data_IF_805761624001
#
_entry.id   IF_805761624001
#
_cell.length_a   1.000
_cell.length_b   1.000
_cell.length_c   1.000
_cell.angle_alpha   90.00
_cell.angle_beta   90.00
_cell.angle_gamma   90.00
#
_symmetry.space_group_name_H-M   'P 1'
#
loop_
_entity.id
_entity.type
_entity.pdbx_description
1 polymer ?
#
# COMPACT_ATOMS: atom_id res chain seq x y z
N UNK A 1 -79.12 -11.02 -43.86
CA UNK A 1 -80.10 -12.49 -43.38
C UNK A 1 -79.17 -13.37 -42.74
N UNK A 2 -80.02 -13.84 -41.35
CA UNK A 2 -79.34 -15.26 -40.71
C UNK A 2 -78.39 -16.17 -40.60
N UNK A 3 -78.16 -16.45 -39.41
CA UNK A 3 -77.82 -17.09 -38.59
C UNK A 3 -77.38 -18.40 -38.63
N UNK A 4 -76.29 -18.80 -37.00
CA UNK A 4 -76.38 -20.28 -36.56
C UNK A 4 -75.03 -21.24 -37.72
N UNK A 5 -74.18 -21.41 -36.78
CA UNK A 5 -74.72 -22.12 -34.86
C UNK A 5 -73.08 -22.00 -34.42
N UNK A 6 -73.38 -22.48 -33.19
CA UNK A 6 -72.24 -22.88 -32.01
C UNK A 6 -71.58 -24.15 -32.30
N UNK A 7 -70.51 -24.24 -32.43
CA UNK A 7 -69.55 -25.28 -31.44
C UNK A 7 -68.46 -24.90 -30.22
N UNK A 8 -69.64 -24.95 -29.05
CA UNK A 8 -68.87 -24.82 -27.44
C UNK A 8 -67.83 -26.25 -27.44
N UNK A 9 -66.72 -26.10 -27.03
CA UNK A 9 -65.52 -27.45 -26.78
C UNK A 9 -65.49 -27.15 -24.92
N UNK A 10 -66.51 -27.56 -24.13
CA UNK A 10 -65.65 -27.51 -22.84
C UNK A 10 -64.19 -28.47 -22.62
N UNK A 11 -62.86 -27.82 -22.68
CA UNK A 11 -62.15 -29.04 -22.27
C UNK A 11 -61.89 -28.51 -20.44
N UNK A 12 -62.71 -29.95 -19.68
CA UNK A 12 -62.05 -29.56 -18.46
C UNK A 12 -60.38 -30.04 -18.01
N UNK A 13 -59.57 -29.41 -18.20
CA UNK A 13 -57.95 -29.34 -17.82
C UNK A 13 -58.07 -29.37 -16.11
N UNK A 14 -58.56 -30.66 -15.57
CA UNK A 14 -58.08 -31.18 -14.39
C UNK A 14 -56.46 -30.86 -13.76
N UNK A 15 -56.05 -29.54 -13.61
CA UNK A 15 -54.52 -29.66 -12.90
C UNK A 15 -54.39 -29.34 -11.79
N UNK A 16 -54.32 -30.92 -11.10
CA UNK A 16 -54.07 -31.33 -10.14
C UNK A 16 -52.97 -30.68 -9.20
N UNK A 17 -53.43 -29.40 -8.84
CA UNK A 17 -52.28 -28.41 -7.59
C UNK A 17 -51.69 -29.90 -6.55
N UNK A 18 -51.11 -30.21 -6.79
CA UNK A 18 -49.84 -31.30 -5.70
C UNK A 18 -48.67 -30.28 -5.39
N UNK A 19 -49.43 -29.43 -3.98
CA UNK A 19 -48.47 -28.85 -3.19
C UNK A 19 -47.51 -29.83 -2.50
N UNK A 20 -46.93 -30.16 -3.62
CA UNK A 20 -45.18 -30.48 -2.69
C UNK A 20 -44.70 -29.60 -1.94
N UNK A 21 -44.89 -29.82 -0.79
CA UNK A 21 -44.25 -29.17 0.85
C UNK A 21 -43.19 -30.15 0.51
N UNK A 22 -42.09 -29.65 -0.47
CA UNK A 22 -40.52 -29.71 -0.06
C UNK A 22 -40.32 -28.92 1.46
N UNK A 23 -40.74 -29.44 2.75
CA UNK A 23 -39.92 -29.15 3.42
C UNK A 23 -38.29 -29.38 3.32
N UNK A 24 -38.12 -27.66 3.43
CA UNK A 24 -36.85 -27.34 3.63
C UNK A 24 -36.16 -28.06 4.80
N UNK A 25 -35.47 -28.63 4.59
CA UNK A 25 -34.37 -29.14 5.82
C UNK A 25 -33.38 -28.34 5.85
N UNK A 26 -33.49 -27.18 6.33
CA UNK A 26 -32.45 -25.93 7.31
C UNK A 26 -31.67 -26.94 7.99
N UNK A 27 -30.79 -28.18 7.62
CA UNK A 27 -29.64 -28.35 8.16
C UNK A 27 -29.54 -26.76 9.09
N UNK A 28 -29.29 -26.34 10.28
CA UNK A 28 -28.51 -25.37 10.84
C UNK A 28 -27.39 -25.42 10.06
N UNK A 29 -26.63 -25.14 9.56
CA UNK A 29 -25.26 -24.82 9.46
C UNK A 29 -24.94 -24.43 10.74
N UNK A 30 -24.23 -25.20 11.83
CA UNK A 30 -23.23 -24.51 13.11
C UNK A 30 -23.03 -23.45 12.38
N UNK A 31 -23.36 -22.31 13.00
CA UNK A 31 -22.11 -21.13 12.77
C UNK A 31 -20.56 -21.44 12.89
N UNK A 32 -20.05 -20.94 12.34
CA UNK A 32 -18.80 -21.63 12.38
C UNK A 32 -18.21 -20.45 13.60
N UNK A 33 -17.38 -20.97 14.35
CA UNK A 33 -16.88 -20.74 15.75
C UNK A 33 -16.19 -19.19 15.20
N UNK A 34 -16.01 -17.99 15.69
CA UNK A 34 -15.28 -17.16 15.01
C UNK A 34 -14.08 -17.32 15.49
N UNK A 35 -12.82 -16.69 14.26
CA UNK A 35 -11.48 -17.24 14.63
C UNK A 35 -10.82 -16.60 16.29
N UNK A 36 -10.29 -17.42 17.20
CA UNK A 36 -9.66 -17.30 18.24
C UNK A 36 -8.44 -16.26 17.20
N UNK A 37 -8.51 -14.68 18.59
CA UNK A 37 -8.12 -13.93 18.43
C UNK A 37 -7.14 -13.88 19.87
N UNK A 38 -5.77 -14.16 19.21
CA UNK A 38 -4.58 -13.65 20.70
C UNK A 38 -4.23 -12.41 20.28
N UNK A 39 -4.77 -11.42 21.70
CA UNK A 39 -4.07 -10.29 21.47
C UNK A 39 -3.71 -9.69 22.83
N UNK A 40 -2.04 -8.96 22.73
CA UNK A 40 -1.78 -8.63 24.33
C UNK A 40 -1.27 -7.32 24.03
N UNK A 41 -1.45 -6.49 24.77
CA UNK A 41 -1.23 -4.74 24.81
C UNK A 41 0.38 -4.51 25.28
N UNK A 42 0.62 -3.66 25.20
CA UNK A 42 2.19 -3.39 25.88
C UNK A 42 1.57 -3.32 27.51
N UNK A 43 0.96 -2.50 27.92
CA UNK A 43 0.70 -2.66 29.30
C UNK A 43 -0.40 -3.85 29.94
N UNK A 44 -1.02 -5.02 28.83
CA UNK A 44 -0.75 -6.66 29.70
C UNK A 44 0.23 -6.95 29.93
N UNK A 45 1.18 -6.87 29.25
CA UNK A 45 2.64 -7.65 29.25
C UNK A 45 3.68 -6.74 30.27
N UNK A 46 3.30 -5.86 30.67
CA UNK A 46 3.82 -5.03 32.00
C UNK A 46 5.43 -4.64 31.39
N UNK A 47 5.48 -4.59 29.98
CA UNK A 47 6.12 -3.73 29.32
C UNK A 47 5.99 -2.30 28.78
N UNK A 48 7.22 -1.63 28.49
CA UNK A 48 7.25 0.10 28.23
C UNK A 48 6.82 -0.59 26.71
N UNK A 49 5.86 0.38 25.80
CA UNK A 49 5.81 0.61 24.70
C UNK A 49 7.25 0.05 23.71
N UNK A 50 6.87 -0.19 22.53
CA UNK A 50 7.86 0.13 22.12
C UNK A 50 8.47 1.00 21.82
N UNK A 51 10.33 0.80 22.43
CA UNK A 51 10.92 2.10 22.17
C UNK A 51 11.26 3.13 20.92
N UNK A 52 10.74 4.37 21.21
CA UNK A 52 10.93 4.89 19.75
C UNK A 52 12.25 4.57 18.64
N UNK A 53 12.16 4.12 17.79
CA UNK A 53 12.85 3.99 16.60
C UNK A 53 13.05 5.28 16.44
N UNK A 54 14.56 6.13 16.42
CA UNK A 54 15.25 7.47 16.61
C UNK A 54 15.63 7.35 14.87
N UNK A 55 16.52 6.08 14.79
CA UNK A 55 16.98 6.34 13.47
C UNK A 55 16.96 4.55 13.01
N UNK A 56 16.73 5.24 11.08
CA UNK A 56 16.61 4.09 10.37
C UNK A 56 17.20 2.83 10.57
N UNK A 57 18.64 3.08 11.16
CA UNK A 57 19.60 2.38 11.61
C UNK A 57 19.28 0.97 12.59
N UNK A 58 18.25 1.97 13.61
CA UNK A 58 17.96 1.12 14.43
C UNK A 58 16.95 0.19 13.95
N UNK A 59 16.16 0.56 13.21
CA UNK A 59 15.38 -0.63 12.70
C UNK A 59 15.96 -1.57 11.46
N UNK A 60 17.01 -1.15 10.98
CA UNK A 60 17.71 -2.39 9.97
C UNK A 60 18.13 -3.14 10.68
N UNK A 61 18.82 -2.82 11.90
CA UNK A 61 19.33 -3.67 12.48
C UNK A 61 18.91 -4.45 13.79
N UNK A 62 16.78 -4.84 13.41
CA UNK A 62 16.55 -5.34 14.69
C UNK A 62 16.52 -6.97 14.01
N UNK A 63 16.90 -7.82 14.64
CA UNK A 63 16.56 -9.00 14.61
C UNK A 63 15.13 -9.23 15.18
N UNK A 64 13.90 -9.47 14.75
CA UNK A 64 12.47 -9.93 16.31
C UNK A 64 12.88 -10.89 16.24
N UNK A 65 12.69 -11.64 17.37
CA UNK A 65 13.26 -12.29 18.66
C UNK A 65 11.54 -12.73 18.91
N UNK A 66 11.34 -13.41 17.86
CA UNK A 66 10.00 -14.25 17.60
C UNK A 66 9.76 -15.87 17.71
N UNK A 67 8.59 -15.91 18.06
CA UNK A 67 8.32 -17.68 17.72
C UNK A 67 7.08 -18.19 16.45
N UNK A 68 6.98 -16.65 15.82
CA UNK A 68 6.29 -17.00 14.41
C UNK A 68 7.09 -16.24 13.33
N UNK A 69 6.88 -16.57 12.05
CA UNK A 69 7.67 -16.41 10.76
C UNK A 69 7.37 -14.98 10.55
N UNK A 70 8.26 -14.36 10.43
CA UNK A 70 8.19 -12.69 9.64
C UNK A 70 8.38 -12.92 8.15
N UNK A 71 7.06 -12.15 7.42
CA UNK A 71 6.83 -11.90 6.40
C UNK A 71 7.89 -10.48 6.12
N UNK A 72 7.27 -9.48 7.29
CA UNK A 72 8.27 -8.37 6.70
C UNK A 72 8.37 -7.50 8.08
N UNK A 73 9.16 -6.55 8.42
CA UNK A 73 9.12 -5.59 9.11
C UNK A 73 9.34 -4.10 8.97
N UNK A 74 8.01 -3.32 9.38
CA UNK A 74 7.69 -2.18 8.98
C UNK A 74 7.98 -1.14 10.21
N UNK A 75 8.44 -0.02 10.02
CA UNK A 75 8.56 1.20 10.61
C UNK A 75 7.32 1.79 10.68
N UNK A 76 6.20 2.04 12.14
CA UNK A 76 5.14 2.70 11.93
C UNK A 76 5.38 3.84 13.26
N UNK A 77 5.15 4.76 13.16
CA UNK A 77 5.10 5.88 14.65
C UNK A 77 6.43 5.56 15.62
N UNK A 78 7.52 5.77 14.79
CA UNK A 78 8.73 5.29 15.50
C UNK A 78 8.84 4.21 16.30
N UNK A 79 8.25 3.26 16.38
CA UNK A 79 7.97 1.52 16.56
C UNK A 79 8.30 0.81 15.28
N UNK A 80 9.06 -0.10 15.48
CA UNK A 80 9.14 -1.50 14.59
C UNK A 80 8.18 -2.69 14.95
N UNK A 81 7.32 -2.40 13.75
CA UNK A 81 6.16 -3.98 13.81
C UNK A 81 6.79 -5.05 12.69
N UNK A 82 6.97 -6.02 13.28
CA UNK A 82 6.80 -7.24 12.79
C UNK A 82 5.58 -7.89 12.19
N UNK A 83 5.15 -8.02 10.85
CA UNK A 83 4.00 -8.26 10.27
C UNK A 83 4.42 -10.35 10.06
N UNK A 84 3.44 -10.85 9.99
CA UNK A 84 3.20 -12.15 10.15
C UNK A 84 2.05 -12.25 8.95
N UNK A 85 2.09 -14.11 8.72
CA UNK A 85 0.63 -14.26 7.89
C UNK A 85 -0.65 -14.29 8.61
N UNK A 86 -0.80 -14.43 10.04
CA UNK A 86 -1.87 -14.28 11.09
C UNK A 86 -1.98 -12.92 11.74
N UNK A 87 -0.97 -11.97 11.24
CA UNK A 87 -1.09 -11.12 12.31
C UNK A 87 0.06 -9.67 12.71
N UNK A 88 0.01 -8.85 13.38
CA UNK A 88 1.31 -8.15 13.79
C UNK A 88 2.11 -8.42 15.00
N UNK A 89 2.93 -8.06 15.19
CA UNK A 89 3.67 -8.02 16.32
C UNK A 89 4.46 -6.11 16.36
N UNK A 90 4.47 -6.02 18.26
CA UNK A 90 5.24 -4.60 17.94
C UNK A 90 6.87 -5.52 18.34
N UNK A 91 7.98 -4.99 17.98
CA UNK A 91 8.85 -5.40 18.47
C UNK A 91 10.32 -3.85 19.22
N UNK A 92 11.16 -4.02 20.31
CA UNK A 92 11.72 -3.85 20.73
C UNK A 92 12.69 -3.38 20.26
N UNK A 93 13.48 -2.14 19.21
CA UNK A 93 14.24 -1.59 18.52
C UNK A 93 15.74 -1.82 19.10
N UNK A 94 15.50 -1.98 20.72
CA UNK A 94 17.11 -2.46 20.84
C UNK A 94 17.62 -3.71 21.25
N UNK A 95 16.49 -4.79 21.41
CA UNK A 95 16.52 -6.36 21.98
C UNK A 95 16.02 -6.49 20.94
N UNK A 96 15.24 -6.63 19.87
CA UNK A 96 13.98 -7.37 19.37
C UNK A 96 12.87 -7.97 19.90
N UNK A 97 12.97 -7.92 21.51
CA UNK A 97 11.91 -8.47 21.91
C UNK A 97 10.65 -8.16 21.77
N UNK A 98 9.37 -8.76 21.52
CA UNK A 98 8.49 -8.77 21.34
C UNK A 98 7.68 -7.58 22.89
N UNK A 99 6.93 -6.55 22.61
CA UNK A 99 6.52 -5.72 23.26
C UNK A 99 5.06 -5.61 23.32
N UNK A 100 3.85 -6.26 22.13
CA UNK A 100 2.58 -6.66 22.14
C UNK A 100 2.40 -7.20 21.01
N UNK A 101 0.89 -7.87 20.81
CA UNK A 101 0.90 -8.62 19.00
C UNK A 101 -0.72 -8.59 19.06
N UNK A 102 -1.00 -8.41 17.84
CA UNK A 102 -2.77 -8.62 17.68
C UNK A 102 -2.39 -10.07 16.32
N UNK A 103 -2.31 -11.44 16.53
CA UNK A 103 -2.62 -12.53 16.02
C UNK A 103 -3.81 -12.85 15.91
N UNK A 104 -4.24 -13.89 14.78
CA UNK A 104 -5.50 -14.10 14.31
C UNK A 104 -5.36 -16.15 14.30
N UNK A 105 -4.99 -16.96 14.49
CA UNK A 105 -4.19 -18.09 14.01
C UNK A 105 -4.85 -19.15 13.43
N UNK A 106 -4.37 -19.21 12.16
CA UNK A 106 -5.25 -20.06 11.30
C UNK A 106 -6.15 -19.57 10.64
N UNK A 107 -5.97 -17.99 10.14
CA UNK A 107 -6.81 -17.10 9.36
C UNK A 107 -5.80 -16.59 8.84
N UNK A 108 -5.53 -16.31 7.62
CA UNK A 108 -4.64 -15.28 6.72
C UNK A 108 -5.16 -13.96 6.99
N UNK A 109 -3.99 -12.51 7.31
CA UNK A 109 -4.64 -11.32 7.52
C UNK A 109 -4.22 -10.88 6.35
N UNK A 110 -4.80 -9.26 5.93
CA UNK A 110 -3.84 -8.82 5.64
C UNK A 110 -3.63 -7.43 6.65
N UNK A 111 -2.53 -6.72 6.49
CA UNK A 111 -1.84 -5.30 7.07
C UNK A 111 -1.08 -4.32 6.18
N UNK A 112 -2.24 -3.15 6.58
CA UNK A 112 -1.83 -2.29 6.08
C UNK A 112 -1.29 -1.01 7.01
N UNK A 113 -0.87 -0.09 6.62
CA UNK A 113 -0.23 1.41 7.26
C UNK A 113 -0.61 2.47 7.22
N UNK A 114 -1.86 2.93 7.19
CA UNK A 114 -2.39 4.09 6.50
C UNK A 114 -1.78 4.98 6.95
N UNK A 115 -1.79 5.95 6.24
CA UNK A 115 -1.08 7.57 6.68
C UNK A 115 0.37 7.72 6.85
N UNK A 116 0.86 6.74 6.50
CA UNK A 116 2.48 6.50 6.65
C UNK A 116 3.13 5.67 7.90
N UNK A 117 2.07 4.73 8.45
CA UNK A 117 2.06 3.80 9.91
C UNK A 117 1.56 4.99 11.02
N UNK A 118 1.15 5.70 11.00
CA UNK A 118 0.28 6.34 12.01
C UNK A 118 -0.76 5.19 12.80
N UNK A 119 -1.09 4.40 12.44
CA UNK A 119 -2.00 3.05 13.12
C UNK A 119 -1.89 2.11 11.86
N UNK A 120 -1.42 0.84 12.44
CA UNK A 120 -1.81 -0.47 12.03
C UNK A 120 -3.04 -0.98 11.66
N UNK A 121 -3.50 -0.89 10.27
CA UNK A 121 -5.01 -1.59 10.24
C UNK A 121 -4.54 -3.56 9.87
N UNK A 122 -5.47 -3.95 10.82
CA UNK A 122 -5.26 -5.41 10.59
C UNK A 122 -6.48 -6.15 9.79
N UNK A 123 -7.13 -6.26 8.97
CA UNK A 123 -7.83 -6.93 8.26
C UNK A 123 -8.12 -8.91 7.80
N UNK A 124 -9.37 -9.22 8.79
CA UNK A 124 -8.93 -10.71 8.53
C UNK A 124 -10.84 -10.99 8.22
N UNK A 125 -10.81 -11.93 7.37
CA UNK A 125 -12.05 -12.31 6.91
C UNK A 125 -12.82 -13.26 8.25
N UNK A 126 -14.14 -13.48 8.74
CA UNK A 126 -14.89 -14.10 9.60
C UNK A 126 -15.97 -14.41 8.77
N UNK A 127 -15.93 -16.42 8.77
CA UNK A 127 -17.14 -16.96 7.96
C UNK A 127 -18.29 -16.52 8.42
N UNK A 128 -19.02 -16.08 7.52
CA UNK A 128 -20.71 -15.79 8.38
C UNK A 128 -21.58 -17.16 7.99
N UNK A 129 -22.84 -17.17 8.54
CA UNK A 129 -23.52 -17.93 8.58
C UNK A 129 -24.13 -17.73 6.89
N UNK A 130 -24.25 -16.42 6.37
CA UNK A 130 -25.50 -16.23 4.91
C UNK A 130 -23.90 -15.65 4.60
N UNK A 131 -23.11 -14.88 4.31
CA UNK A 131 -22.00 -13.62 3.96
C UNK A 131 -20.80 -13.43 4.89
N UNK A 132 -19.76 -14.01 4.43
CA UNK A 132 -18.36 -13.57 5.18
C UNK A 132 -18.12 -12.05 5.42
N UNK A 133 -17.69 -11.85 6.93
CA UNK A 133 -17.69 -10.40 7.29
C UNK A 133 -15.93 -10.35 7.25
N UNK A 134 -15.30 -8.98 6.43
CA UNK A 134 -14.03 -8.28 6.73
C UNK A 134 -14.38 -7.65 8.15
N UNK A 135 -13.36 -8.46 8.72
CA UNK A 135 -13.02 -7.16 10.14
C UNK A 135 -11.51 -6.31 10.28
N UNK A 136 -11.86 -5.59 10.47
CA UNK A 136 -11.13 -4.64 10.41
C UNK A 136 -10.73 -4.02 11.72
N UNK A 137 -9.03 -3.95 12.21
CA UNK A 137 -8.86 -3.20 13.85
C UNK A 137 -7.62 -2.68 13.21
N UNK A 138 -7.66 -1.26 14.02
CA UNK A 138 -7.21 -0.48 13.58
C UNK A 138 -6.62 -0.46 14.89
N UNK A 139 -5.23 -0.51 15.36
CA UNK A 139 -4.53 -0.86 16.35
C UNK A 139 -3.07 0.60 16.69
N UNK A 140 -2.64 1.00 17.90
CA UNK A 140 -1.48 1.69 18.08
C UNK A 140 -0.30 1.26 17.91
N UNK A 141 0.57 1.82 17.06
CA UNK A 141 1.55 0.91 16.85
C UNK A 141 2.72 0.87 18.18
N UNK A 142 2.43 1.88 18.74
CA UNK A 142 3.48 1.97 19.96
C UNK A 142 2.85 0.60 20.67
N UNK A 143 1.69 0.71 21.52
CA UNK A 143 0.78 -0.47 22.55
C UNK A 143 0.60 -1.29 21.78
N UNK A 144 -0.41 -1.20 20.74
CA UNK A 144 -0.90 -2.43 20.14
C UNK A 144 -2.22 -2.45 20.90
N UNK A 145 -2.82 -0.86 21.47
CA UNK A 145 -4.41 -0.84 21.77
C UNK A 145 -4.82 -0.85 20.76
N UNK A 146 -6.09 -1.23 20.63
CA UNK A 146 -7.42 -1.21 20.12
C UNK A 146 -7.72 -0.29 19.89
N UNK A 147 -8.08 0.54 18.69
CA UNK A 147 -8.42 2.22 18.71
C UNK A 147 -9.79 1.96 18.02
N UNK A 148 -10.02 1.14 17.11
CA UNK A 148 -11.22 1.13 16.42
C UNK A 148 -11.51 -0.31 15.63
N UNK A 149 -12.75 -0.58 15.86
CA UNK A 149 -13.12 -2.40 15.37
C UNK A 149 -14.15 -2.27 14.04
N UNK A 150 -14.29 -2.31 12.81
CA UNK A 150 -15.38 -1.96 12.12
C UNK A 150 -15.76 -3.53 11.27
N UNK A 151 -17.09 -3.75 11.45
CA UNK A 151 -16.76 -5.21 10.61
C UNK A 151 -17.81 -4.47 9.46
N UNK A 152 -17.27 -4.87 8.42
CA UNK A 152 -17.78 -4.49 7.13
C UNK A 152 -18.62 -5.88 6.48
N UNK A 153 -19.35 -5.83 5.98
CA UNK A 153 -20.18 -6.64 5.46
C UNK A 153 -20.02 -5.93 3.43
N UNK A 154 -19.82 -7.17 2.86
CA UNK A 154 -19.22 -6.89 1.33
C UNK A 154 -20.59 -5.81 0.82
N UNK A 155 -20.27 -4.96 0.22
CA UNK A 155 -21.55 -4.14 -0.57
C UNK A 155 -21.30 -4.48 -1.58
N UNK A 156 -20.98 -5.99 -2.04
CA UNK A 156 -21.02 -6.38 -3.36
C UNK A 156 -19.86 -8.19 -3.13
N UNK A 157 -19.59 -8.36 -4.35
CA UNK A 157 -18.97 -9.68 -4.59
C UNK A 157 -17.62 -10.07 -4.08
N UNK A 158 -16.70 -8.81 -3.70
CA UNK A 158 -15.48 -9.29 -3.48
C UNK A 158 -14.57 -8.26 -2.61
N UNK A 159 -15.04 -7.86 -1.66
CA UNK A 159 -14.22 -7.23 -0.60
C UNK A 159 -13.31 -8.26 0.51
N UNK A 160 -12.05 -8.14 -0.32
CA UNK A 160 -10.83 -8.99 0.65
C UNK A 160 -10.43 -8.59 1.70
N UNK A 161 -9.59 -9.08 2.83
CA UNK A 161 -9.14 -8.17 3.61
C UNK A 161 -7.68 -7.45 3.09
N UNK A 162 -7.27 -7.54 2.09
CA UNK A 162 -6.18 -6.85 0.98
C UNK A 162 -6.69 -5.38 0.71
N UNK A 163 -7.75 -5.68 0.20
CA UNK A 163 -8.63 -4.43 -0.34
C UNK A 163 -8.59 -3.57 0.61
N UNK A 164 -9.14 -3.99 1.83
CA UNK A 164 -9.18 -3.17 2.92
C UNK A 164 -8.13 -2.45 3.90
N UNK A 165 -7.65 -3.00 3.79
CA UNK A 165 -6.16 -2.43 4.34
C UNK A 165 -5.03 -1.36 3.23
N UNK A 166 -4.98 -1.72 1.83
CA UNK A 166 -4.14 -1.69 1.26
C UNK A 166 -3.85 0.09 1.23
N UNK A 167 -5.04 0.60 1.42
CA UNK A 167 -4.98 1.81 1.06
C UNK A 167 -6.21 2.92 1.55
N UNK A 168 -5.38 4.04 2.02
CA UNK A 168 -6.00 4.75 3.44
C UNK A 168 -4.88 5.71 3.84
N UNK A 169 -6.20 6.42 4.43
CA UNK A 169 -5.73 7.57 5.80
C UNK A 169 -5.93 7.15 6.96
N UNK A 170 -5.38 8.07 7.96
CA UNK A 170 -6.32 7.85 9.35
C UNK A 170 -7.60 7.73 9.40
N UNK A 171 -8.70 8.53 8.48
CA UNK A 171 -10.19 8.76 8.79
C UNK A 171 -11.02 8.00 7.18
N UNK A 172 -9.85 7.56 6.64
CA UNK A 172 -10.76 6.81 5.22
C UNK A 172 -9.75 5.74 4.63
N UNK A 173 -10.40 5.09 4.01
CA UNK A 173 -9.80 3.68 3.75
C UNK A 173 -10.44 3.78 1.90
N UNK A 174 -10.15 3.37 0.84
CA UNK A 174 -10.12 2.99 -0.54
C UNK A 174 -10.69 1.94 -0.66
N UNK A 175 -11.70 1.48 -1.33
CA UNK A 175 -12.45 0.49 -1.75
C UNK A 175 -12.34 0.43 -3.12
N UNK A 176 -12.09 -1.19 -3.51
CA UNK A 176 -12.59 -1.42 -5.27
C UNK A 176 -14.15 -1.90 -4.90
N UNK A 177 -15.20 -1.41 -5.69
CA UNK A 177 -16.60 -2.12 -5.68
C UNK A 177 -16.95 -2.32 -7.09
N UNK A 178 -17.23 -3.74 -6.80
CA UNK A 178 -18.06 -4.24 -8.32
C UNK A 178 -19.60 -4.06 -8.08
N UNK A 179 -20.03 -3.47 -9.19
CA UNK A 179 -21.87 -3.24 -9.49
C UNK A 179 -21.70 -3.60 -10.81
N UNK A 180 -22.53 -4.50 -11.17
CA UNK A 180 -23.46 -4.65 -12.52
C UNK A 180 -22.22 -4.59 -13.58
N UNK A 181 -20.86 -5.24 -13.13
CA UNK A 181 -20.12 -5.55 -13.69
C UNK A 181 -18.88 -4.85 -13.88
N UNK A 182 -19.16 -3.40 -13.48
CA UNK A 182 -18.17 -2.37 -13.43
C UNK A 182 -17.41 -2.25 -12.19
N UNK A 183 -16.14 -1.83 -12.03
CA UNK A 183 -15.14 -1.40 -11.01
C UNK A 183 -15.49 0.43 -10.53
N UNK A 184 -15.70 0.30 -9.26
CA UNK A 184 -15.80 1.62 -8.64
C UNK A 184 -14.62 1.89 -7.97
N UNK A 185 -13.60 2.84 -7.92
CA UNK A 185 -12.97 3.07 -6.65
C UNK A 185 -13.63 4.37 -5.74
N UNK A 186 -13.99 3.60 -4.37
CA UNK A 186 -14.68 4.17 -3.53
C UNK A 186 -13.99 4.69 -2.23
N UNK A 187 -13.92 5.99 -1.93
CA UNK A 187 -13.31 6.24 -0.48
C UNK A 187 -14.37 5.90 0.45
N UNK A 188 -14.19 5.64 2.03
CA UNK A 188 -15.05 5.46 2.60
C UNK A 188 -14.67 6.07 4.11
N UNK A 189 -15.29 6.64 4.81
CA UNK A 189 -14.86 7.16 6.28
C UNK A 189 -14.58 5.42 6.89
N UNK A 190 -13.62 5.44 7.76
CA UNK A 190 -13.70 4.16 8.81
C UNK A 190 -14.65 4.33 9.71
N UNK A 191 -15.13 5.26 10.53
CA UNK A 191 -15.36 5.37 11.66
C UNK A 191 -17.45 4.72 11.22
N UNK A 192 -17.79 5.13 10.03
CA UNK A 192 -19.66 5.02 9.80
C UNK A 192 -19.53 4.27 8.63
N UNK A 193 -18.51 4.14 8.23
CA UNK A 193 -18.67 3.53 6.89
C UNK A 193 -19.53 4.57 5.58
N UNK A 194 -19.02 5.70 5.71
CA UNK A 194 -19.58 6.61 5.17
C UNK A 194 -19.08 7.28 3.98
N UNK A 195 -19.91 6.47 2.56
CA UNK A 195 -18.92 6.68 1.14
C UNK A 195 -18.79 8.52 1.29
N UNK A 196 -17.68 9.08 1.40
CA UNK A 196 -16.96 10.32 0.97
C UNK A 196 -17.29 10.50 -0.24
N UNK A 197 -16.48 9.90 -1.24
CA UNK A 197 -16.53 10.36 -2.72
C UNK A 197 -16.45 8.61 -3.59
N UNK A 198 -16.56 8.77 -4.69
CA UNK A 198 -16.93 7.71 -5.80
C UNK A 198 -16.25 8.17 -6.90
N UNK A 199 -14.91 6.91 -7.44
CA UNK A 199 -14.45 7.66 -8.81
C UNK A 199 -14.92 6.55 -9.76
N UNK A 200 -15.19 6.16 -11.32
CA UNK A 200 -15.14 5.44 -11.85
C UNK A 200 -13.97 5.50 -12.86
N UNK A 201 -12.92 4.63 -12.93
CA UNK A 201 -11.73 4.41 -13.44
C UNK A 201 -12.46 4.85 -14.71
N UNK A 202 -13.34 3.76 -15.28
CA UNK A 202 -13.76 4.39 -17.18
C UNK A 202 -13.40 5.99 -17.18
N UNK A 203 -14.05 7.00 -16.64
CA UNK A 203 -14.02 8.16 -16.87
C UNK A 203 -12.37 8.77 -17.14
N UNK A 204 -11.59 7.62 -16.24
CA UNK A 204 -9.88 8.17 -16.96
C UNK A 204 -9.87 7.61 -18.34
N UNK A 205 -10.60 6.14 -18.74
CA UNK A 205 -10.65 5.28 -20.24
C UNK A 205 -11.98 6.02 -21.05
N UNK A 206 -12.10 7.59 -21.04
CA UNK A 206 -13.05 7.81 -22.09
C UNK A 206 -14.26 6.78 -22.03
N UNK A 207 -14.69 6.36 -21.25
CA UNK A 207 -15.98 5.17 -20.92
C UNK A 207 -15.63 4.10 -21.07
N UNK A 208 -14.69 3.45 -21.87
CA UNK A 208 -14.34 1.76 -21.50
C UNK A 208 -13.99 1.85 -20.57
N UNK A 209 -14.62 0.65 -19.25
CA UNK A 209 -14.35 0.69 -18.00
C UNK A 209 -12.89 -0.70 -18.18
N UNK A 210 -11.55 -0.14 -17.13
CA UNK A 210 -10.82 -0.88 -17.68
C UNK A 210 -10.74 -2.31 -16.54
N UNK A 211 -10.30 -3.12 -16.88
CA UNK A 211 -10.35 -4.28 -15.88
C UNK A 211 -9.44 -4.41 -14.38
N UNK A 212 -10.06 -4.89 -13.71
CA UNK A 212 -8.84 -5.15 -12.32
C UNK A 212 -7.73 -4.87 -12.02
N UNK A 213 -7.30 -6.01 -12.76
CA UNK A 213 -5.65 -6.21 -13.66
C UNK A 213 -5.01 -4.79 -14.18
N UNK A 214 -5.97 -4.36 -15.19
CA UNK A 214 -5.30 -2.68 -15.38
C UNK A 214 -5.36 -1.64 -14.57
N UNK A 215 -6.07 -1.69 -13.60
CA UNK A 215 -5.79 -0.59 -12.46
C UNK A 215 -4.65 -0.77 -11.31
N UNK A 216 -4.37 -0.05 -10.60
CA UNK A 216 -2.94 -0.01 -9.83
C UNK A 216 -3.15 1.17 -8.64
N UNK A 217 -3.67 1.04 -7.85
CA UNK A 217 -4.03 2.44 -6.50
C UNK A 217 -2.64 2.41 -5.60
N UNK A 218 -2.37 3.51 -5.18
CA UNK A 218 -1.44 3.74 -4.01
C UNK A 218 -1.82 5.35 -3.00
N UNK A 219 -1.55 5.17 -2.04
CA UNK A 219 -2.16 5.92 -1.21
C UNK A 219 -0.74 7.11 -0.23
N UNK A 220 -0.65 7.92 -0.87
CA UNK A 220 -0.05 8.74 0.11
C UNK A 220 -0.63 10.34 1.40
N UNK A 221 -0.04 10.39 1.91
CA UNK A 221 -0.52 11.16 3.56
C UNK A 221 -1.58 12.28 2.86
N UNK A 222 -1.29 12.89 1.27
CA UNK A 222 -2.73 13.60 1.31
C UNK A 222 -3.72 13.81 -0.23
N UNK A 223 -3.27 12.31 -1.05
CA UNK A 223 -3.50 12.04 -2.07
C UNK A 223 -3.77 10.34 -2.33
N UNK A 224 -4.77 10.08 -3.45
CA UNK A 224 -4.29 8.51 -3.64
C UNK A 224 -4.15 8.96 -4.72
N UNK A 225 -3.48 7.50 -5.52
CA UNK A 225 -2.56 7.83 -6.68
C UNK A 225 -3.28 6.71 -7.78
N UNK A 226 -3.84 6.72 -8.65
CA UNK A 226 -4.44 5.41 -9.60
C UNK A 226 -3.32 5.79 -10.74
N UNK A 227 -3.13 4.23 -11.34
CA UNK A 227 -2.50 4.10 -12.52
C UNK A 227 -3.15 2.79 -12.75
N UNK A 228 -3.91 3.50 -14.55
CA UNK A 228 -4.87 2.80 -15.39
C UNK A 228 -4.35 2.46 -16.40
N UNK A 229 -4.28 1.62 -17.21
CA UNK A 229 -3.89 0.77 -18.50
C UNK A 229 -5.11 0.83 -19.38
N UNK A 230 -5.61 1.78 -20.55
CA UNK A 230 -6.47 2.12 -21.25
C UNK A 230 -6.52 1.73 -22.59
N UNK A 231 -6.67 0.09 -22.49
CA UNK A 231 -6.43 -0.51 -24.31
C UNK A 231 -6.78 -0.26 -25.15
N UNK A 232 -8.38 0.70 -25.02
CA UNK A 232 -9.11 1.16 -25.91
C UNK A 232 -8.87 2.31 -26.41
N UNK A 233 -7.55 2.91 -26.12
CA UNK A 233 -7.03 4.34 -26.35
C UNK A 233 -5.46 3.75 -26.49
N UNK A 234 -4.63 3.27 -26.02
CA UNK A 234 -3.60 3.02 -26.25
C UNK A 234 -2.84 3.38 -25.68
N UNK A 235 -3.33 3.69 -24.07
CA UNK A 235 -2.63 4.76 -23.11
C UNK A 235 -2.68 4.47 -21.82
N UNK A 236 -1.53 4.72 -20.83
CA UNK A 236 -1.98 4.87 -19.60
C UNK A 236 -1.88 6.12 -18.84
N UNK A 237 -2.25 5.94 -17.87
CA UNK A 237 -2.49 7.37 -17.17
C UNK A 237 -2.93 7.34 -15.87
N UNK A 238 -2.01 8.28 -14.61
CA UNK A 238 -1.40 8.29 -13.82
C UNK A 238 -2.50 9.41 -13.38
N UNK A 239 -3.09 9.33 -12.30
CA UNK A 239 -3.77 10.55 -11.52
C UNK A 239 -3.45 10.32 -10.29
N UNK A 240 -3.64 11.90 -9.66
CA UNK A 240 -3.66 12.16 -8.26
C UNK A 240 -4.81 12.89 -7.73
N UNK A 241 -5.96 12.07 -7.23
CA UNK A 241 -6.95 12.26 -6.54
C UNK A 241 -6.70 13.21 -5.24
N UNK A 242 -7.24 14.19 -4.58
CA UNK A 242 -7.22 14.76 -3.54
C UNK A 242 -7.92 13.45 -2.45
N UNK A 243 -7.48 13.01 -1.52
CA UNK A 243 -7.96 11.87 -0.57
C UNK A 243 -9.83 12.05 0.53
N UNK A 244 -9.59 13.23 0.31
CA UNK A 244 -10.81 14.36 1.16
C UNK A 244 -12.39 13.95 0.15
N UNK A 245 -12.26 13.78 -1.36
CA UNK A 245 -12.93 15.19 -2.28
C UNK A 245 -13.00 13.84 -3.32
N UNK A 246 -11.95 13.54 -3.60
CA UNK A 246 -12.05 12.89 -5.07
C UNK A 246 -11.78 13.62 -6.03
N UNK A 247 -11.58 14.83 -5.97
CA UNK A 247 -11.08 15.65 -7.06
C UNK A 247 -9.78 15.35 -7.47
N UNK A 248 -9.78 15.88 -9.03
CA UNK A 248 -8.32 15.17 -9.62
C UNK A 248 -7.66 16.29 -9.55
N UNK A 249 -6.42 16.21 -8.79
CA UNK A 249 -5.21 17.33 -8.12
C UNK A 249 -4.79 17.15 -9.65
N UNK A 250 -4.18 16.12 -10.09
CA UNK A 250 -3.54 15.86 -11.42
C UNK A 250 -3.20 14.84 -12.44
N UNK A 251 -3.38 14.67 -13.26
CA UNK A 251 -3.08 13.59 -14.15
C UNK A 251 -1.69 13.89 -15.41
N UNK A 252 -1.46 13.30 -15.23
CA UNK A 252 -0.67 12.46 -16.49
C UNK A 252 -1.01 11.41 -17.64
N UNK A 253 -0.87 11.48 -18.88
CA UNK A 253 -1.18 10.29 -19.94
C UNK A 253 0.44 10.54 -20.53
N UNK A 254 0.52 8.87 -20.96
CA UNK A 254 1.58 8.12 -20.98
C UNK A 254 1.01 7.25 -22.79
N UNK A 255 1.64 7.10 -23.73
CA UNK A 255 1.48 5.99 -24.40
C UNK A 255 1.82 4.62 -24.36
N UNK A 256 0.80 3.45 -24.22
CA UNK A 256 0.81 2.43 -23.62
C UNK A 256 0.67 1.37 -24.71
N UNK A 257 0.99 1.15 -25.90
CA UNK A 257 0.91 0.25 -27.19
C UNK A 257 1.62 -0.86 -26.44
N UNK A 258 1.09 -2.19 -26.23
CA UNK A 258 1.61 -3.42 -26.09
C UNK A 258 1.76 -3.50 -24.70
N UNK A 259 1.92 -2.69 -23.61
CA UNK A 259 1.86 -3.42 -22.24
C UNK A 259 0.33 -4.21 -21.70
N UNK A 260 0.98 -4.92 -21.09
CA UNK A 260 0.11 -6.14 -20.33
C UNK A 260 -0.57 -5.41 -19.14
N UNK A 261 0.62 -4.44 -18.45
CA UNK A 261 0.14 -4.00 -17.31
C UNK A 261 0.44 -2.59 -17.28
N UNK A 262 -0.56 -2.06 -16.31
CA UNK A 262 -0.49 -0.09 -16.25
C UNK A 262 0.80 -0.11 -15.20
N UNK A 263 1.86 0.94 -15.18
CA UNK A 263 2.87 1.41 -14.75
C UNK A 263 2.68 1.18 -13.05
N UNK A 264 3.72 0.88 -12.79
CA UNK A 264 4.09 0.31 -11.10
C UNK A 264 4.04 1.53 -10.25
N UNK A 265 3.08 2.11 -9.63
CA UNK A 265 3.07 3.00 -8.35
C UNK A 265 4.00 2.79 -7.20
N UNK A 266 5.15 3.49 -7.02
CA UNK A 266 5.86 3.57 -5.68
C UNK A 266 5.73 4.74 -5.39
N UNK A 267 5.93 4.66 -3.85
CA UNK A 267 5.38 5.92 -2.96
C UNK A 267 6.60 6.23 -2.43
N UNK A 268 6.98 7.42 -2.50
CA UNK A 268 8.32 7.90 -1.85
C UNK A 268 7.70 9.04 -0.59
N UNK A 269 6.82 7.87 0.12
CA UNK A 269 6.71 8.32 1.72
C UNK A 269 7.47 7.75 2.63
N UNK A 270 7.11 8.69 3.87
CA UNK A 270 8.72 8.19 5.07
C UNK A 270 7.83 6.74 5.77
N UNK A 271 8.15 6.01 5.64
CA UNK A 271 7.77 5.26 7.13
C UNK A 271 7.47 3.46 6.68
N UNK A 272 7.01 2.99 6.14
CA UNK A 272 6.62 1.80 6.64
C UNK A 272 7.50 0.74 5.45
N UNK A 273 7.98 0.87 4.54
CA UNK A 273 8.43 -0.20 3.60
C UNK A 273 9.76 0.41 3.16
N UNK A 274 10.60 0.82 4.54
CA UNK A 274 12.21 1.11 4.95
C UNK A 274 12.93 -0.27 4.62
N UNK A 275 13.86 -0.36 3.58
CA UNK A 275 14.46 -1.86 3.78
C UNK A 275 13.45 -2.66 3.27
N UNK A 276 12.29 -3.24 2.83
CA UNK A 276 11.92 -4.08 2.47
C UNK A 276 12.06 -3.99 0.50
N UNK A 277 11.55 -5.38 0.35
CA UNK A 277 11.55 -5.63 -1.60
C UNK A 277 10.58 -4.97 -1.92
N UNK A 278 9.93 -3.77 -0.75
CA UNK A 278 9.05 -3.26 -1.21
C UNK A 278 9.06 -1.56 -1.39
N UNK A 279 10.42 -1.16 -0.92
CA UNK A 279 11.09 -0.24 -0.57
C UNK A 279 11.99 0.95 -2.35
N UNK A 280 10.72 1.81 -2.45
CA UNK A 280 10.86 2.49 -3.63
C UNK A 280 12.06 3.04 -4.09
N UNK A 281 13.01 3.56 -3.38
CA UNK A 281 14.53 3.38 -3.36
C UNK A 281 15.51 2.52 -3.45
N UNK A 282 15.28 1.78 -2.52
CA UNK A 282 16.06 0.55 -2.73
C UNK A 282 15.57 -0.05 -4.33
N UNK A 283 14.61 -0.28 -4.98
CA UNK A 283 14.06 -1.04 -6.04
C UNK A 283 14.84 -0.49 -7.17
N UNK A 284 14.53 1.13 -6.83
CA UNK A 284 14.87 1.80 -8.30
C UNK A 284 16.37 1.87 -8.27
N UNK A 285 17.24 2.18 -6.97
CA UNK A 285 18.46 2.32 -6.86
C UNK A 285 19.61 0.87 -7.38
N UNK A 286 18.58 -0.19 -6.94
CA UNK A 286 19.45 -1.57 -7.27
C UNK A 286 18.60 -2.12 -8.93
N UNK A 287 18.33 -1.32 -9.36
CA UNK A 287 17.93 -1.43 -10.89
C UNK A 287 17.19 -2.45 -11.29
N UNK A 288 16.17 -2.24 -10.55
CA UNK A 288 14.68 -3.81 -10.91
C UNK A 288 14.28 -3.06 -12.13
N UNK A 289 14.14 -1.79 -12.46
CA UNK A 289 13.05 -1.15 -13.24
C UNK A 289 14.20 -0.85 -14.63
N UNK A 290 16.08 -0.87 -14.46
CA UNK A 290 16.77 -0.54 -15.17
C UNK A 290 16.94 0.99 -14.97
N UNK A 291 16.37 1.66 -16.52
CA UNK A 291 16.48 3.36 -16.88
C UNK A 291 14.41 3.42 -17.03
N UNK A 292 14.17 2.53 -16.97
CA UNK A 292 12.32 2.23 -17.30
C UNK A 292 11.27 2.96 -16.36
N UNK A 293 12.00 3.92 -16.02
CA UNK A 293 11.27 4.28 -14.65
C UNK A 293 11.24 6.14 -14.32
N UNK A 294 10.55 6.39 -13.36
CA UNK A 294 9.89 8.05 -13.75
C UNK A 294 10.39 8.76 -12.15
N UNK A 295 10.66 9.91 -11.53
CA UNK A 295 10.30 10.59 -10.66
C UNK A 295 8.89 11.52 -11.05
N UNK A 296 7.62 11.81 -10.32
CA UNK A 296 6.61 12.54 -10.45
C UNK A 296 6.22 13.55 -9.09
N UNK A 297 6.33 14.51 -9.34
CA UNK A 297 6.18 15.20 -8.42
C UNK A 297 4.85 14.92 -7.73
N UNK A 298 4.68 14.71 -6.35
CA UNK A 298 3.60 14.50 -5.74
C UNK A 298 2.21 15.97 -5.81
N UNK A 299 2.53 16.64 -5.97
CA UNK A 299 1.72 18.05 -5.99
C UNK A 299 1.43 18.51 -7.48
N UNK A 300 2.00 18.33 -8.43
CA UNK A 300 1.54 18.64 -9.57
C UNK A 300 1.63 17.73 -10.69
N UNK A 301 2.40 16.45 -10.77
CA UNK A 301 2.73 15.40 -11.68
C UNK A 301 3.74 15.76 -12.46
N UNK A 302 4.66 16.74 -12.27
CA UNK A 302 5.88 17.40 -13.17
C UNK A 302 6.74 15.88 -12.87
N UNK A 303 7.23 15.66 -13.82
CA UNK A 303 8.69 14.66 -14.00
C UNK A 303 9.78 15.88 -13.41
N UNK A 304 10.52 15.03 -12.78
CA UNK A 304 11.88 15.75 -12.20
C UNK A 304 13.09 14.32 -12.13
N UNK A 305 14.38 15.12 -12.15
CA UNK A 305 15.69 14.34 -11.72
C UNK A 305 16.24 14.63 -10.31
N UNK A 306 16.17 13.68 -9.73
CA UNK A 306 17.33 13.66 -8.12
C UNK A 306 18.80 14.41 -8.77
N UNK A 307 19.12 15.28 -7.57
CA UNK A 307 20.41 15.64 -8.22
C UNK A 307 21.47 14.75 -8.04
N UNK A 308 21.02 13.77 -7.53
CA UNK A 308 22.08 12.83 -7.48
C UNK A 308 22.57 12.31 -8.67
N UNK A 309 21.71 12.55 -10.23
CA UNK A 309 22.02 12.37 -11.23
C UNK A 309 22.82 12.94 -11.89
N UNK A 310 23.06 14.24 -11.40
CA UNK A 310 24.21 15.33 -11.90
C UNK A 310 25.35 15.08 -11.66
N UNK A 311 25.66 14.33 -10.70
CA UNK A 311 26.98 13.50 -10.66
C UNK A 311 27.17 12.67 -11.67
N UNK A 312 28.61 12.73 -12.36
CA UNK A 312 28.33 11.90 -13.78
C UNK A 312 29.45 10.76 -13.86
N UNK A 313 30.00 10.49 -12.27
CA UNK A 313 30.58 9.20 -11.78
C UNK A 313 29.24 8.10 -10.99
N UNK A 314 28.63 8.95 -10.54
CA UNK A 314 27.52 8.31 -9.65
C UNK A 314 26.68 7.69 -11.08
N UNK A 315 26.27 8.27 -12.26
CA UNK A 315 25.46 7.59 -12.91
C UNK A 315 26.11 6.72 -13.98
N UNK A 316 27.46 6.42 -14.01
CA UNK A 316 27.93 5.34 -14.15
C UNK A 316 27.77 4.47 -13.78
N UNK A 317 27.35 4.12 -12.26
CA UNK A 317 27.63 2.72 -11.42
C UNK A 317 26.22 2.72 -11.45
N UNK A 318 25.01 3.89 -10.93
CA UNK A 318 24.15 3.34 -10.39
C UNK A 318 22.47 3.58 -11.68
N UNK A 319 21.81 3.21 -11.73
CA UNK A 319 20.83 3.30 -12.83
C UNK A 319 19.82 4.10 -12.55
N UNK A 320 19.94 5.45 -14.02
CA UNK A 320 19.31 6.93 -13.73
C UNK A 320 17.85 6.29 -14.35
N UNK A 321 17.20 7.42 -13.69
CA UNK A 321 15.95 7.45 -14.43
C UNK A 321 15.60 7.81 -15.71
N UNK A 322 14.70 7.40 -15.96
CA UNK A 322 14.54 7.58 -17.74
C UNK A 322 13.89 8.91 -18.22
N UNK A 323 14.10 9.32 -19.31
CA UNK A 323 13.74 10.90 -19.42
C UNK A 323 11.92 10.26 -20.20
N UNK A 324 11.00 11.99 -19.88
CA UNK A 324 9.89 11.83 -19.85
C UNK A 324 9.67 11.37 -21.52
N UNK A 325 9.54 10.52 -22.56
CA UNK A 325 9.61 10.77 -24.01
C UNK A 325 7.83 10.29 -24.11
N UNK A 326 6.82 10.62 -22.81
CA UNK A 326 5.42 10.53 -23.58
C UNK A 326 5.71 8.77 -23.23
N UNK A 327 6.05 7.97 -23.49
CA UNK A 327 6.16 6.36 -23.65
C UNK A 327 5.34 6.07 -21.83
N UNK A 328 4.43 4.74 -21.82
CA UNK A 328 4.48 4.46 -20.17
C UNK A 328 5.56 3.90 -20.23
N UNK A 329 6.05 4.34 -18.68
CA UNK A 329 7.33 3.95 -17.87
C UNK A 329 7.12 2.40 -16.98
N UNK A 330 7.96 1.52 -16.92
CA UNK A 330 7.66 0.28 -15.83
C UNK A 330 7.12 0.86 -14.54
N UNK A 331 7.53 1.53 -13.80
CA UNK A 331 7.47 2.32 -12.48
C UNK A 331 7.50 3.99 -12.76
N UNK A 332 6.65 4.30 -12.08
CA UNK A 332 6.71 5.78 -11.28
C UNK A 332 6.95 5.79 -9.76
N UNK A 333 7.92 6.71 -9.87
CA UNK A 333 7.97 6.81 -8.12
C UNK A 333 7.67 8.41 -7.72
N UNK A 334 6.33 8.38 -6.75
CA UNK A 334 5.18 9.80 -6.63
C UNK A 334 6.05 10.18 -5.55
N UNK A 335 6.37 11.29 -5.72
CA UNK A 335 6.75 12.46 -3.66
C UNK A 335 7.45 13.33 -4.01
N UNK A 336 7.27 13.94 -3.12
CA UNK A 336 7.80 15.46 -2.91
C UNK A 336 9.04 15.08 -3.48
N UNK A 337 9.65 16.46 -4.12
CA UNK A 337 10.81 16.43 -4.72
C UNK A 337 12.11 16.45 -3.91
N UNK A 338 12.00 17.51 -2.23
CA UNK A 338 12.92 18.04 -1.85
C UNK A 338 13.16 16.39 -0.97
N UNK A 339 12.07 15.50 -0.90
CA UNK A 339 11.98 14.64 0.18
C UNK A 339 13.15 13.26 -0.62
N UNK A 340 12.52 13.33 -2.00
CA UNK A 340 13.21 12.23 -3.08
C UNK A 340 14.73 12.66 -3.35
N UNK A 341 14.78 14.07 -3.35
CA UNK A 341 16.15 14.52 -3.42
C UNK A 341 17.17 13.48 -2.41
N UNK A 342 16.57 14.44 -1.18
CA UNK A 342 17.42 13.98 0.02
C UNK A 342 17.70 11.92 0.39
N UNK A 343 16.22 11.32 0.45
CA UNK A 343 16.65 9.77 0.60
C UNK A 343 17.16 9.81 -0.67
N UNK A 344 16.92 9.85 -1.82
CA UNK A 344 17.85 9.01 -3.17
C UNK A 344 19.40 9.69 -3.03
N UNK A 345 19.56 10.53 -2.59
CA UNK A 345 21.22 11.06 -2.48
C UNK A 345 21.75 9.96 -1.00
N UNK A 346 21.31 10.12 0.18
CA UNK A 346 21.54 9.41 0.85
C UNK A 346 21.86 7.50 0.84
N UNK A 347 20.83 7.28 0.12
CA UNK A 347 20.64 6.11 -0.02
C UNK A 347 21.49 5.29 -1.59
N UNK A 348 21.82 6.04 -2.29
CA UNK A 348 22.73 6.07 -3.07
C UNK A 348 24.58 6.09 -2.75
N UNK A 349 24.66 7.20 -1.96
CA UNK A 349 26.22 7.12 -1.23
C UNK A 349 26.26 5.45 -0.31
N UNK A 350 24.83 5.84 0.45
CA UNK A 350 25.55 3.95 0.96
C UNK A 350 25.32 3.05 0.43
N UNK A 351 25.28 3.02 -0.80
CA UNK A 351 24.73 1.95 -1.65
C UNK A 351 26.36 1.75 -2.55
N UNK A 352 27.05 3.19 -2.75
CA UNK A 352 28.78 3.43 -3.15
C UNK A 352 29.44 2.67 -2.40
N UNK A 353 28.94 2.92 -1.23
CA UNK A 353 30.32 2.59 0.02
C UNK A 353 29.96 1.08 0.28
N UNK A 354 28.86 0.50 0.03
CA UNK A 354 28.46 -0.55 0.59
C UNK A 354 29.28 -1.93 -1.26
N UNK A 355 28.80 -0.92 -2.29
CA UNK A 355 29.50 -1.70 -3.14
C UNK A 355 31.45 -1.42 -3.69
N UNK A 356 31.66 -0.68 -2.74
CA UNK A 356 33.18 -0.30 -2.71
C UNK A 356 33.69 0.80 -4.02
N UNK A 357 32.46 1.45 -4.77
CA UNK A 357 32.46 2.36 -5.65
C UNK A 357 33.82 3.91 -5.40
N UNK A 358 32.93 3.92 -3.70
CA UNK A 358 33.11 5.15 -2.90
C UNK A 358 33.79 4.70 -1.94
N UNK A 359 34.95 5.56 -1.19
CA UNK A 359 35.45 5.42 0.06
C UNK A 359 34.45 5.95 0.98
N UNK A 360 34.50 5.50 2.19
CA UNK A 360 33.79 6.14 3.37
C UNK A 360 34.24 7.44 3.92
N UNK A 361 35.70 7.38 3.97
CA UNK A 361 36.38 8.70 3.61
C UNK A 361 36.44 9.48 2.72
N UNK A 362 36.05 9.66 2.47
CA UNK A 362 35.46 10.84 1.60
C UNK A 362 34.14 11.67 1.48
N UNK A 363 33.79 11.47 3.01
CA UNK A 363 32.36 11.95 3.23
C UNK A 363 32.70 12.91 4.24
N UNK A 364 32.20 14.02 4.82
CA UNK A 364 31.94 14.65 5.99
C UNK A 364 31.72 14.40 7.13
N UNK A 365 32.82 14.28 7.83
CA UNK A 365 32.64 13.28 9.63
C UNK A 365 30.64 13.18 9.91
N UNK A 366 30.23 14.96 9.29
CA UNK A 366 29.17 15.09 10.23
C UNK A 366 27.99 13.99 9.05
N UNK A 367 27.88 13.94 8.14
CA UNK A 367 27.13 12.51 7.23
C UNK A 367 27.85 11.40 7.96
N UNK A 368 28.81 10.97 9.05
CA UNK A 368 29.36 9.78 9.27
C UNK A 368 28.61 9.43 10.96
N UNK A 369 28.59 8.34 10.71
CA UNK A 369 28.31 8.07 12.38
C UNK A 369 29.26 6.38 12.55
N UNK A 370 29.80 6.48 13.96
CA UNK A 370 30.35 5.40 14.45
C UNK A 370 29.73 4.67 15.59
N UNK A 371 29.67 3.36 15.19
CA UNK A 371 28.86 2.23 15.93
C UNK A 371 29.99 1.84 16.27
N UNK A 372 29.88 0.26 17.44
CA UNK A 372 30.77 -0.34 18.29
C UNK A 372 31.70 -1.15 17.02
N UNK A 373 31.12 -1.32 15.88
CA UNK A 373 32.65 -2.05 15.05
C UNK A 373 32.71 -1.39 13.58
N UNK A 374 32.09 -0.59 12.86
CA UNK A 374 31.89 0.17 11.75
C UNK A 374 32.20 1.83 11.94
N UNK A 375 32.29 2.41 11.05
CA UNK A 375 32.01 3.84 10.25
C UNK A 375 31.50 3.60 9.31
N UNK A 376 29.78 4.40 9.22
CA UNK A 376 28.77 4.07 8.19
C UNK A 376 27.77 5.36 7.99
N UNK A 377 27.55 5.48 6.62
CA UNK A 377 26.91 7.14 6.54
C UNK A 377 25.42 6.83 6.85
N UNK A 378 25.22 8.14 7.24
CA UNK A 378 23.75 7.97 7.69
C UNK A 378 22.82 7.49 6.52
N UNK A 379 21.23 7.71 6.65
CA UNK A 379 20.44 6.60 5.53
C UNK A 379 19.38 7.60 5.62
N UNK A 380 19.34 7.98 6.08
CA UNK A 380 18.10 9.18 6.37
C UNK A 380 18.11 10.35 6.69
N UNK A 381 17.25 11.14 6.80
CA UNK A 381 16.98 12.65 6.93
C UNK A 381 16.08 13.46 8.11
N UNK A 382 15.83 12.21 8.96
CA UNK A 382 15.00 12.37 9.66
C UNK A 382 15.19 13.52 11.18
N UNK A 383 16.64 13.84 11.00
CA UNK A 383 16.94 14.45 12.26
C UNK A 383 17.96 16.20 11.55
N UNK A 384 17.92 15.90 10.90
CA UNK A 384 18.93 16.98 9.96
C UNK A 384 17.90 17.93 8.93
N UNK A 385 18.41 19.27 8.65
CA UNK A 385 17.57 20.03 7.60
C UNK A 385 17.95 19.65 6.43
N UNK A 386 17.09 19.32 5.40
CA UNK A 386 17.39 18.56 3.84
C UNK A 386 18.56 19.29 3.64
N UNK A 387 18.45 20.18 3.20
CA UNK A 387 19.22 20.86 2.17
C UNK A 387 20.71 20.59 2.53
N UNK A 388 20.96 20.98 3.90
CA UNK A 388 22.58 20.73 4.32
C UNK A 388 22.90 19.57 4.21
N UNK A 389 22.12 18.34 4.43
CA UNK A 389 22.72 17.32 4.79
C UNK A 389 22.99 16.88 3.02
N UNK A 390 22.00 17.17 1.97
CA UNK A 390 21.88 17.12 0.63
C UNK A 390 23.10 17.46 0.18
N UNK A 391 23.40 18.69 0.74
CA UNK A 391 24.61 19.28 -0.08
C UNK A 391 26.14 18.87 0.09
N UNK A 392 26.05 18.39 1.23
CA UNK A 392 27.34 17.29 2.19
C UNK A 392 27.39 16.13 1.33
N UNK A 393 26.70 15.81 1.00
CA UNK A 393 26.17 14.20 0.13
C UNK A 393 26.42 14.13 -1.22
N UNK A 394 25.83 15.43 -1.48
CA UNK A 394 26.13 15.39 -3.07
C UNK A 394 27.78 16.44 -3.30
N UNK A 395 28.44 16.69 -2.31
CA UNK A 395 29.92 17.14 -2.27
C UNK A 395 30.62 16.23 -2.31
N UNK A 396 30.59 15.26 -1.01
CA UNK A 396 31.02 14.13 -0.90
C UNK A 396 31.35 13.25 -2.21
N UNK A 397 30.27 13.06 -2.90
CA UNK A 397 30.33 12.32 -4.18
C UNK A 397 30.66 12.70 -5.89
N UNK A 398 30.65 14.06 -5.66
CA UNK A 398 31.33 15.30 -6.51
C UNK A 398 33.00 15.12 -6.77
N UNK A 399 33.52 14.30 -5.33
CA UNK A 399 34.91 14.03 -5.62
C UNK A 399 35.74 12.37 -6.09
N UNK A 400 34.41 11.60 -6.20
CA UNK A 400 34.73 10.83 -6.87
C UNK A 400 34.70 10.30 -8.36
N UNK A 401 35.71 10.06 -8.23
CA UNK A 401 36.92 9.82 -9.63
C UNK A 401 37.61 9.02 -9.76
#
# INVERSE_FOLDING_TARGET
MRKKNLALIAGASGVSVAALVAGLVVVPRLSPEPPMIDHRTADDLGVRASGEVRYLREFEDIEPNTDVEITRLVWARASAVAVTPHGVTGVGPSDGEQRWHYLVPGTDVAVGFPGGGEYIAVAHTEEGLFEDQVNEVLLDPLTGEIENRTVLSPAGETTTPEDVVAHGSEHSRLLFLKEEGQTFLVAQRRQDQEELWRLDPADLCGGDPPSEDDVRLASGSSNAYLSVLCHGQGAARIAALDFGTGDLVWEREFTAEGLDSPPELLLADYGTDYGTDTDAYARTLSGEFGSNYLYLSDKDGGTFGADLWGIEAVADVLPSPGEDTGEAPEAVVVGHPDTVNLTVALRGAALLVETGAVGIDEFDDHLLYEDDEQIRLIRDSLERSGVHSLNLVLDGLSHVG
#
